data_IF_503887919968
#
_entry.id   IF_503887919968
#
_cell.length_a   1.000
_cell.length_b   1.000
_cell.length_c   1.000
_cell.angle_alpha   90.00
_cell.angle_beta   90.00
_cell.angle_gamma   90.00
#
_symmetry.space_group_name_H-M   'P 1'
#
loop_
_entity.id
_entity.type
_entity.pdbx_description
1 polymer ?
#
# COMPACT_ATOMS: atom_id res chain seq x y z
N UNK A 1 19.22 -27.86 6.94
CA UNK A 1 18.89 -27.74 6.18
C UNK A 1 18.21 -27.24 5.99
N UNK A 2 17.40 -27.38 5.55
CA UNK A 2 17.06 -27.48 5.68
C UNK A 2 16.41 -26.77 4.76
N UNK A 3 16.15 -26.46 4.55
CA UNK A 3 15.21 -26.03 4.57
C UNK A 3 14.61 -26.06 2.77
N UNK A 4 13.76 -27.46 2.50
CA UNK A 4 13.95 -27.57 2.02
C UNK A 4 12.25 -27.57 1.35
N UNK A 5 11.66 -27.07 2.30
CA UNK A 5 10.10 -27.31 2.18
C UNK A 5 9.87 -26.30 1.32
N UNK A 6 9.48 -26.16 -0.24
CA UNK A 6 9.54 -24.99 -1.18
C UNK A 6 8.43 -23.83 -0.78
N UNK A 7 7.39 -23.99 0.59
CA UNK A 7 6.21 -23.23 0.98
C UNK A 7 6.84 -22.37 2.22
N UNK A 8 8.26 -22.60 2.92
CA UNK A 8 8.43 -22.10 3.92
C UNK A 8 9.12 -21.03 2.98
N UNK A 9 10.12 -21.32 1.91
CA UNK A 9 10.71 -19.42 1.54
C UNK A 9 9.39 -18.63 0.78
N UNK A 10 8.31 -19.32 0.51
CA UNK A 10 7.22 -18.53 -0.47
C UNK A 10 6.69 -17.87 1.01
N UNK A 11 6.24 -18.39 1.83
CA UNK A 11 5.39 -17.70 3.63
C UNK A 11 6.50 -16.94 3.71
N UNK A 12 7.62 -16.87 4.16
CA UNK A 12 9.15 -16.00 4.22
C UNK A 12 9.08 -14.91 3.54
N UNK A 13 8.79 -15.07 2.13
CA UNK A 13 9.23 -13.99 0.91
C UNK A 13 8.48 -12.80 1.30
N UNK A 14 7.02 -12.88 2.03
CA UNK A 14 6.41 -11.69 1.74
C UNK A 14 6.88 -10.59 2.27
N UNK A 15 7.45 -10.94 3.60
CA UNK A 15 8.67 -9.76 4.78
C UNK A 15 9.48 -9.88 4.24
N UNK A 16 10.22 -10.74 3.64
CA UNK A 16 11.28 -10.52 2.68
C UNK A 16 11.36 -9.64 0.93
N UNK A 17 10.51 -10.04 0.49
CA UNK A 17 9.95 -8.99 -0.82
C UNK A 17 9.62 -7.70 -0.31
N UNK A 18 9.27 -7.28 0.95
CA UNK A 18 8.78 -6.02 1.58
C UNK A 18 10.41 -5.36 1.63
N UNK A 19 10.67 -6.39 2.46
CA UNK A 19 12.48 -5.42 3.01
C UNK A 19 13.28 -5.10 1.56
N UNK A 20 13.39 -6.19 0.95
CA UNK A 20 14.08 -5.77 -0.35
C UNK A 20 13.73 -4.72 -1.11
N UNK A 21 12.14 -4.29 -1.52
CA UNK A 21 11.79 -3.61 -2.07
C UNK A 21 12.04 -2.40 -1.67
N UNK A 22 11.59 -1.81 -0.19
CA UNK A 22 11.70 -0.65 0.25
C UNK A 22 13.55 -0.44 0.17
N UNK A 23 14.26 -2.09 0.58
CA UNK A 23 15.57 -1.42 0.85
C UNK A 23 16.31 -0.60 -0.76
N UNK A 24 15.85 -1.44 -2.09
CA UNK A 24 15.87 -1.02 -3.23
C UNK A 24 16.04 0.29 -3.51
N UNK A 25 14.91 1.57 -2.84
CA UNK A 25 14.90 2.47 -3.05
C UNK A 25 15.83 3.61 -2.95
N UNK A 26 15.87 4.79 -3.77
CA UNK A 26 16.61 5.72 -3.32
C UNK A 26 16.38 6.14 -2.39
N UNK A 27 16.92 7.08 -1.65
CA UNK A 27 16.97 8.18 -0.67
C UNK A 27 16.06 9.52 -1.07
N UNK A 28 14.69 10.15 -0.81
CA UNK A 28 14.42 9.66 0.92
C UNK A 28 13.57 8.58 0.68
N UNK A 29 12.92 8.07 -0.67
CA UNK A 29 11.75 7.53 -0.76
C UNK A 29 11.97 6.28 0.29
N UNK A 30 13.62 5.78 0.55
CA UNK A 30 13.45 4.48 1.38
C UNK A 30 13.46 4.70 2.69
N UNK A 31 13.66 6.05 3.33
CA UNK A 31 13.20 6.10 4.59
C UNK A 31 11.60 6.36 5.02
N UNK A 32 11.47 7.18 3.83
CA UNK A 32 9.95 7.19 3.78
C UNK A 32 8.66 6.17 3.87
N UNK A 33 8.98 5.28 2.97
CA UNK A 33 8.78 4.14 2.85
C UNK A 33 8.70 3.23 4.13
N UNK A 34 10.02 3.30 4.75
CA UNK A 34 10.00 2.58 5.82
C UNK A 34 9.11 2.91 7.36
N UNK A 35 9.68 4.08 7.04
CA UNK A 35 8.33 4.62 7.75
C UNK A 35 7.31 4.49 8.37
N UNK A 36 6.84 5.24 6.62
CA UNK A 36 5.12 4.48 6.56
C UNK A 36 4.76 3.05 6.66
N UNK A 37 5.46 1.88 6.15
CA UNK A 37 5.58 0.70 6.54
C UNK A 37 5.01 0.12 8.04
N UNK A 38 6.19 0.98 9.01
CA UNK A 38 5.49 0.72 10.37
C UNK A 38 4.83 1.76 10.27
N UNK A 39 4.30 2.81 10.41
CA UNK A 39 3.07 3.27 10.17
C UNK A 39 1.28 2.87 10.46
N UNK A 40 1.96 1.96 9.00
CA UNK A 40 0.73 1.27 8.92
C UNK A 40 0.01 -0.27 9.41
N UNK A 41 1.46 -0.45 9.86
CA UNK A 41 1.70 -1.60 10.86
C UNK A 41 1.19 -1.42 11.95
N UNK A 42 1.18 -0.58 12.92
CA UNK A 42 0.53 -0.18 13.92
C UNK A 42 -0.93 0.54 13.94
N UNK A 43 -0.94 0.69 12.64
CA UNK A 43 -2.35 1.25 12.45
C UNK A 43 -3.71 -0.27 12.13
N UNK A 44 -2.94 -1.26 11.82
CA UNK A 44 -3.39 -2.31 11.43
C UNK A 44 -2.75 -3.44 11.72
N UNK A 45 -2.80 -3.66 13.10
CA UNK A 45 -1.57 -4.56 14.12
C UNK A 45 -2.51 -6.27 13.66
N UNK A 46 -1.54 -6.97 13.30
CA UNK A 46 -1.95 -8.01 13.00
C UNK A 46 -2.22 -8.48 11.48
N UNK A 47 -2.80 -7.56 10.43
CA UNK A 47 -3.35 -7.57 9.29
C UNK A 47 -2.56 -8.39 8.54
N UNK A 48 -2.94 -9.10 7.20
CA UNK A 48 -2.71 -9.61 6.51
C UNK A 48 -1.94 -8.90 5.87
N UNK A 49 -0.21 -9.43 5.31
CA UNK A 49 0.11 -8.49 4.28
C UNK A 49 0.23 -9.40 3.18
N UNK A 50 0.09 -7.96 1.67
CA UNK A 50 0.78 -8.71 0.53
C UNK A 50 1.61 -7.73 -0.26
N UNK A 51 2.49 -8.47 -0.73
CA UNK A 51 3.47 -8.10 -1.92
C UNK A 51 3.00 -8.56 -3.23
N UNK A 52 3.09 -7.25 -3.95
CA UNK A 52 2.53 -7.61 -5.85
C UNK A 52 3.43 -7.15 -6.47
N UNK A 53 4.78 -8.14 -6.91
CA UNK A 53 5.81 -7.59 -7.69
C UNK A 53 5.49 -6.71 -9.01
N UNK A 54 4.10 -6.20 -9.40
CA UNK A 54 4.13 -5.75 -10.87
C UNK A 54 4.13 -6.51 -12.16
N UNK A 55 4.20 -8.04 -11.82
CA UNK A 55 4.78 -8.69 -13.16
C UNK A 55 3.33 -9.30 -13.34
N UNK A 56 3.22 -9.74 -14.31
CA UNK A 56 2.46 -10.81 -15.18
C UNK A 56 2.95 -11.98 -15.22
N UNK A 57 1.87 -13.31 -15.30
CA UNK A 57 1.87 -14.11 -15.64
C UNK A 57 3.42 -14.82 -16.07
N UNK A 58 3.72 -14.06 -17.65
CA UNK A 58 4.98 -14.05 -18.50
C UNK A 58 5.91 -13.25 -17.59
N UNK A 59 6.10 -12.65 -16.37
CA UNK A 59 6.96 -12.05 -15.70
C UNK A 59 7.28 -11.08 -16.43
N UNK A 60 6.79 -10.10 -17.16
CA UNK A 60 6.88 -8.99 -17.74
C UNK A 60 6.20 -7.88 -16.54
N UNK A 61 7.05 -6.82 -16.84
CA UNK A 61 6.89 -5.63 -16.07
C UNK A 61 5.61 -5.07 -16.26
N UNK A 62 4.50 -4.88 -15.77
CA UNK A 62 3.41 -3.87 -16.24
C UNK A 62 2.64 -3.16 -15.03
N UNK A 63 3.53 -2.95 -13.96
CA UNK A 63 2.99 -1.87 -13.07
C UNK A 63 4.08 -1.92 -11.81
N UNK A 64 4.19 -0.75 -11.16
CA UNK A 64 4.95 -0.46 -10.25
C UNK A 64 4.63 -1.88 -8.71
N UNK A 65 5.55 -2.21 -8.37
CA UNK A 65 5.09 -3.13 -6.94
C UNK A 65 4.24 -2.25 -6.03
N UNK A 66 3.42 -3.30 -5.48
CA UNK A 66 2.35 -2.64 -3.77
C UNK A 66 2.92 -3.94 -3.37
N UNK A 67 3.11 -2.92 -1.74
CA UNK A 67 3.25 -3.62 -0.98
C UNK A 67 1.46 -3.21 -0.39
N UNK A 68 0.73 -4.71 0.47
CA UNK A 68 -0.56 -4.68 0.71
C UNK A 68 -0.66 -4.97 2.08
N UNK A 69 -2.09 -4.27 2.97
CA UNK A 69 -2.24 -4.25 4.10
C UNK A 69 -3.60 -4.46 4.10
N UNK A 70 -4.05 -5.66 5.27
CA UNK A 70 -5.22 -5.75 5.65
C UNK A 70 -6.32 -6.71 4.21
N UNK A 71 -7.20 -7.08 4.50
CA UNK A 71 -8.53 -7.73 3.47
C UNK A 71 -9.81 -7.00 2.71
N UNK A 72 -9.65 -7.00 1.69
CA UNK A 72 -11.04 -6.26 1.45
C UNK A 72 -11.31 -7.08 -0.05
N UNK A 73 -12.87 -7.82 0.37
CA UNK A 73 -13.67 -8.30 -0.36
C UNK A 73 -13.62 -7.32 -2.21
N UNK A 74 -13.68 -7.41 -2.59
CA UNK A 74 -14.41 -7.07 -4.24
C UNK A 74 -15.04 -8.03 -4.55
N UNK A 75 -16.54 -7.04 -4.81
CA UNK A 75 -17.69 -8.15 -5.43
C UNK A 75 -18.04 -7.38 -6.47
N UNK A 76 -18.72 -8.71 -7.65
CA UNK A 76 -18.70 -7.94 -8.91
C UNK A 76 -19.88 -8.48 -9.29
N UNK A 77 -20.85 -7.56 -10.22
CA UNK A 77 -21.77 -7.73 -10.55
C UNK A 77 -22.14 -9.20 -10.63
N UNK A 78 -21.35 -10.24 -11.31
CA UNK A 78 -22.00 -11.44 -11.83
C UNK A 78 -22.08 -12.39 -10.25
N UNK A 79 -21.81 -11.71 -9.05
CA UNK A 79 -22.13 -12.69 -8.25
C UNK A 79 -20.28 -13.10 -7.21
N UNK A 80 -19.55 -13.28 -8.14
CA UNK A 80 -18.01 -13.60 -8.20
C UNK A 80 -17.18 -12.43 -6.87
N UNK A 81 -16.48 -13.23 -6.40
CA UNK A 81 -15.89 -11.79 -5.25
C UNK A 81 -14.25 -12.27 -5.40
N UNK A 82 -13.71 -11.53 -5.19
CA UNK A 82 -12.08 -11.31 -4.66
C UNK A 82 -11.20 -10.46 -3.69
N UNK A 83 -10.61 -11.83 -2.89
CA UNK A 83 -10.28 -10.80 -1.96
C UNK A 83 -9.09 -10.38 -2.63
N UNK A 84 -8.73 -8.88 -1.71
CA UNK A 84 -7.88 -7.86 -2.16
C UNK A 84 -7.05 -7.35 -1.21
N UNK A 85 -5.97 -6.34 -1.11
CA UNK A 85 -5.13 -5.30 0.57
C UNK A 85 -6.50 -4.28 0.73
N UNK A 86 -6.61 -3.83 1.79
CA UNK A 86 -7.07 -2.54 2.13
C UNK A 86 -6.33 -1.53 1.74
N UNK A 87 -5.14 -1.13 2.11
CA UNK A 87 -4.00 -0.08 2.03
C UNK A 87 -3.26 -0.90 0.96
N UNK A 88 -2.62 -0.05 0.44
CA UNK A 88 -1.82 -0.36 -0.40
C UNK A 88 -0.38 0.98 0.14
N UNK A 89 0.95 0.26 -0.19
CA UNK A 89 2.25 1.38 -0.46
C UNK A 89 2.64 1.02 -1.66
N UNK A 90 3.20 2.46 -2.79
CA UNK A 90 4.18 1.67 -3.82
C UNK A 90 5.14 3.16 -4.33
N UNK A 91 6.08 2.89 -4.43
CA UNK A 91 7.03 3.50 -5.01
C UNK A 91 6.73 3.92 -6.49
N UNK A 92 7.07 5.19 -6.99
CA UNK A 92 7.28 5.47 -8.14
C UNK A 92 8.28 6.48 -8.34
N UNK A 93 8.08 7.05 -10.32
CA UNK A 93 9.56 7.70 -10.13
C UNK A 93 9.17 9.27 -9.40
N UNK A 94 7.77 9.51 -9.10
CA UNK A 94 8.06 10.62 -8.62
C UNK A 94 7.34 10.87 -6.75
N UNK A 95 8.01 10.05 -6.53
CA UNK A 95 7.55 9.62 -4.93
C UNK A 95 6.72 8.38 -4.70
N UNK A 96 5.88 8.72 -3.24
CA UNK A 96 5.06 7.47 -3.06
C UNK A 96 3.44 7.66 -3.40
N UNK A 97 3.10 6.75 -3.18
CA UNK A 97 1.38 6.16 -3.44
C UNK A 97 0.99 5.50 -2.69
N UNK A 98 -0.59 5.57 -1.81
CA UNK A 98 -1.18 5.08 -0.90
C UNK A 98 -2.30 4.93 -1.37
N UNK A 99 -2.88 3.73 -1.75
CA UNK A 99 -4.05 3.25 -2.09
C UNK A 99 -4.81 3.03 -0.56
N UNK A 100 -6.30 3.40 -0.85
CA UNK A 100 -7.06 2.78 0.21
C UNK A 100 -7.93 3.04 -0.77
N UNK A 101 -8.99 1.01 -0.28
CA UNK A 101 -9.18 0.42 -1.13
C UNK A 101 -10.97 0.29 -0.66
N UNK A 102 -12.10 0.20 -1.25
CA UNK A 102 -13.39 0.43 -0.61
C UNK A 102 -14.00 1.45 -0.69
N UNK A 103 -13.43 2.44 -1.13
CA UNK A 103 -14.22 3.85 -1.17
C UNK A 103 -15.09 3.68 -2.22
N UNK A 104 -16.22 3.84 -2.20
CA UNK A 104 -17.18 3.98 -2.97
C UNK A 104 -17.89 5.51 -3.88
N UNK A 105 -17.57 6.58 -2.54
CA UNK A 105 -17.20 7.66 -3.04
C UNK A 105 -15.87 8.66 -3.53
N UNK A 106 -16.14 8.76 -4.71
CA UNK A 106 -15.22 9.08 -5.68
C UNK A 106 -14.14 10.44 -5.07
N UNK A 107 -14.76 11.03 -4.16
CA UNK A 107 -14.53 11.97 -4.35
C UNK A 107 -14.23 12.34 -2.45
N UNK A 108 -14.57 11.26 -1.78
CA UNK A 108 -14.34 11.56 -0.52
C UNK A 108 -13.10 11.77 0.28
N UNK A 109 -12.11 10.91 -0.32
CA UNK A 109 -10.83 11.40 -0.25
C UNK A 109 -9.92 12.63 -0.38
N UNK A 110 -10.19 13.21 -1.42
CA UNK A 110 -10.21 14.50 -1.64
C UNK A 110 -10.97 15.55 -1.30
N UNK A 111 -12.05 15.44 -0.91
CA UNK A 111 -12.76 16.44 -0.16
C UNK A 111 -12.71 16.48 1.76
N UNK A 112 -12.44 15.57 1.78
CA UNK A 112 -12.30 14.95 3.20
C UNK A 112 -11.02 15.65 3.97
N UNK A 113 -10.01 14.63 3.16
CA UNK A 113 -8.68 15.17 3.35
C UNK A 113 -7.56 15.78 2.49
N UNK A 114 -7.95 15.64 1.11
CA UNK A 114 -7.10 16.74 0.43
C UNK A 114 -6.81 17.86 0.88
N UNK A 115 -7.65 18.61 1.48
CA UNK A 115 -7.10 20.32 1.84
C UNK A 115 -6.28 20.45 3.01
N UNK A 116 -6.13 19.48 4.17
CA UNK A 116 -5.43 19.11 4.52
C UNK A 116 -4.24 18.43 5.01
N UNK A 117 -3.62 18.00 3.86
CA UNK A 117 -2.67 17.15 3.76
C UNK A 117 -1.43 17.75 3.55
N UNK A 118 -1.62 18.42 2.32
CA UNK A 118 -0.50 19.33 2.18
C UNK A 118 -0.08 19.33 0.57
N UNK A 119 1.38 19.14 0.53
CA UNK A 119 1.57 18.62 -1.37
C UNK A 119 1.46 17.52 -1.50
N UNK A 120 0.13 17.02 -1.63
CA UNK A 120 -0.37 15.83 -2.51
C UNK A 120 -1.47 15.71 -3.18
N UNK A 121 -1.79 14.66 -4.59
CA UNK A 121 -2.13 14.53 -5.01
C UNK A 121 -3.55 13.60 -4.91
N UNK A 122 -4.73 13.66 -4.83
CA UNK A 122 -5.63 13.45 -3.87
C UNK A 122 -6.33 12.34 -5.16
N UNK A 123 -6.66 11.66 -5.76
CA UNK A 123 -8.12 10.98 -6.49
C UNK A 123 -8.44 9.95 -5.76
N UNK A 124 -9.58 9.23 -6.72
CA UNK A 124 -10.56 8.55 -5.96
C UNK A 124 -10.18 7.68 -4.78
N UNK A 125 -8.95 7.24 -4.85
CA UNK A 125 -8.76 5.61 -4.24
C UNK A 125 -6.97 6.13 -3.85
N UNK A 126 -6.56 7.19 -4.23
CA UNK A 126 -5.35 7.26 -4.43
C UNK A 126 -4.35 8.57 -3.72
N UNK A 127 -3.62 8.53 -3.01
CA UNK A 127 -2.94 10.01 -2.40
C UNK A 127 -1.29 9.68 -2.98
N UNK A 128 -1.00 10.56 -3.35
CA UNK A 128 0.15 10.72 -4.12
C UNK A 128 1.51 11.93 -3.86
N UNK A 129 2.31 11.60 -3.30
CA UNK A 129 3.05 12.67 -2.72
C UNK A 129 4.94 12.59 -3.07
N UNK A 130 5.45 13.39 -2.79
CA UNK A 130 6.66 13.00 -3.18
C UNK A 130 7.60 12.88 -2.44
N UNK A 131 7.73 13.46 -1.16
CA UNK A 131 7.99 12.99 0.04
C UNK A 131 7.14 13.14 1.63
N UNK A 132 7.43 12.21 2.67
CA UNK A 132 6.68 12.24 3.78
C UNK A 132 6.63 14.02 4.41
N UNK A 133 7.86 14.70 4.32
CA UNK A 133 8.07 15.84 4.70
C UNK A 133 7.14 16.91 3.78
N UNK A 134 6.88 16.31 2.80
CA UNK A 134 5.65 17.50 2.47
C UNK A 134 4.49 17.41 2.50
N UNK A 135 3.69 16.59 3.21
CA UNK A 135 2.43 16.36 3.79
C UNK A 135 2.11 16.13 5.05
N UNK A 136 1.08 16.06 5.83
CA UNK A 136 0.78 16.27 7.17
C UNK A 136 0.08 14.47 7.68
N UNK A 137 1.26 13.75 8.14
CA UNK A 137 1.33 12.91 8.27
C UNK A 137 0.37 12.46 9.18
N UNK A 138 -0.35 13.25 10.36
CA UNK A 138 -1.59 12.97 10.89
C UNK A 138 -3.05 12.85 10.38
N UNK A 139 -2.74 13.78 8.97
CA UNK A 139 -3.74 13.40 8.16
C UNK A 139 -4.28 12.47 7.87
N UNK A 140 -2.76 12.52 6.92
CA UNK A 140 -2.46 10.30 6.10
C UNK A 140 -3.23 9.59 7.36
N UNK A 141 -2.34 9.39 8.59
CA UNK A 141 -2.72 8.32 8.98
C UNK A 141 -4.14 8.66 9.44
N UNK A 142 -5.19 9.23 9.67
CA UNK A 142 -6.46 9.75 9.85
C UNK A 142 -7.02 9.09 8.97
N UNK A 143 -7.22 9.20 7.61
CA UNK A 143 -7.11 8.69 6.46
C UNK A 143 -7.22 7.36 5.75
N UNK A 144 -6.22 6.74 6.77
CA UNK A 144 -6.13 5.20 6.56
C UNK A 144 -6.53 4.62 7.56
N UNK A 145 -6.54 5.31 8.83
CA UNK A 145 -7.40 4.45 9.98
C UNK A 145 -8.97 4.23 9.87
N UNK A 146 -8.99 5.57 9.02
CA UNK A 146 -10.79 5.53 8.92
C UNK A 146 -11.33 4.80 7.98
N UNK A 147 -10.20 4.24 6.96
CA UNK A 147 -10.48 3.37 5.99
C UNK A 147 -10.71 1.93 6.50
N UNK A 148 -9.04 1.96 7.18
CA UNK A 148 -9.07 0.33 8.12
C UNK A 148 -9.81 -0.24 9.42
N UNK A 149 -10.58 0.84 9.38
CA UNK A 149 -11.99 0.54 10.56
C UNK A 149 -13.13 0.27 9.92
N UNK A 150 -13.33 0.66 8.75
CA UNK A 150 -14.49 0.65 8.12
C UNK A 150 -14.89 -0.72 8.20
#
# INVERSE_FOLDING_TARGET
MAPTDPLIPQMQNIDTQIEAYIAAQPEPKRSDMKRLHGIILGLMPGCRLWFLDGKDSDGKIVSNPNIGYGLHTINYADGKTRDFYKIGLSANTSGLSVYIMGIEDKTYLAKTYGPSLGKASVTGYCIKFKALKDIDIDVLQAAIGAASNA
#
